data_IF_334997320478
#
_entry.id   IF_334997320478
#
_cell.length_a   1.000
_cell.length_b   1.000
_cell.length_c   1.000
_cell.angle_alpha   90.00
_cell.angle_beta   90.00
_cell.angle_gamma   90.00
#
_symmetry.space_group_name_H-M   'P 1'
#
loop_
_entity.id
_entity.type
_entity.pdbx_description
1 polymer ?
#
# COMPACT_ATOMS: atom_id res chain seq x y z
N UNK A 1 -10.27 3.34 30.64
CA UNK A 1 -9.92 2.98 29.68
C UNK A 1 -8.25 3.20 30.04
N UNK A 2 -7.57 1.84 30.23
CA UNK A 2 -5.95 1.85 31.20
C UNK A 2 -5.37 2.39 29.71
N UNK A 3 -4.01 2.54 29.72
CA UNK A 3 -2.64 3.21 29.59
C UNK A 3 -2.53 1.82 28.06
N UNK A 4 -2.69 0.43 28.73
CA UNK A 4 -1.97 -0.61 27.63
C UNK A 4 -3.75 -0.65 26.21
N UNK A 5 -5.07 -0.55 27.33
CA UNK A 5 -6.04 -0.55 26.44
C UNK A 5 -5.84 0.36 25.39
N UNK A 6 -5.75 1.50 25.65
CA UNK A 6 -5.04 2.87 24.49
C UNK A 6 -4.00 2.08 23.55
N UNK A 7 -3.03 1.83 24.39
CA UNK A 7 -1.77 1.35 23.18
C UNK A 7 -2.36 0.69 22.10
N UNK A 8 -3.34 -1.06 22.43
CA UNK A 8 -3.91 -1.92 21.80
C UNK A 8 -4.55 -1.11 20.67
N UNK A 9 -5.80 0.11 20.94
CA UNK A 9 -6.40 0.63 19.86
C UNK A 9 -5.85 1.20 18.80
N UNK A 10 -4.62 1.74 19.24
CA UNK A 10 -3.76 2.56 18.39
C UNK A 10 -3.32 1.66 17.26
N UNK A 11 -2.79 0.32 17.66
CA UNK A 11 -2.02 -0.24 16.88
C UNK A 11 -3.44 -1.09 15.81
N UNK A 12 -3.78 -1.45 16.61
CA UNK A 12 -5.87 -2.25 15.79
C UNK A 12 -5.68 -0.97 14.88
N UNK A 13 -6.25 0.12 15.04
CA UNK A 13 -6.14 1.48 13.96
C UNK A 13 -5.15 1.29 12.95
N UNK A 14 -4.07 1.73 13.36
CA UNK A 14 -2.81 1.53 12.04
C UNK A 14 -2.57 0.54 11.62
N UNK A 15 -2.87 -0.87 11.75
CA UNK A 15 -3.15 -2.06 10.96
C UNK A 15 -4.02 -1.85 9.92
N UNK A 16 -5.74 -1.36 9.91
CA UNK A 16 -6.33 -1.00 9.71
C UNK A 16 -6.41 -0.07 8.32
N UNK A 17 -5.82 1.08 8.83
CA UNK A 17 -4.85 2.22 7.88
C UNK A 17 -4.23 1.47 6.66
N UNK A 18 -3.17 0.79 7.07
CA UNK A 18 -2.22 -0.16 6.39
C UNK A 18 -2.97 -1.05 5.31
N UNK A 19 -3.98 -1.69 6.04
CA UNK A 19 -4.49 -2.56 5.26
C UNK A 19 -5.65 -1.96 3.98
N UNK A 20 -5.76 -0.85 4.11
CA UNK A 20 -6.71 0.06 3.39
C UNK A 20 -5.79 0.80 2.17
N UNK A 21 -4.65 0.80 2.17
CA UNK A 21 -3.70 1.29 1.62
C UNK A 21 -3.00 0.60 0.84
N UNK A 22 -3.09 -0.84 1.58
CA UNK A 22 -2.15 -1.87 0.72
C UNK A 22 -2.96 -2.33 -0.30
N UNK A 23 -4.77 -2.52 0.06
CA UNK A 23 -6.04 -2.68 -0.96
C UNK A 23 -6.16 -1.88 -1.77
N UNK A 24 -6.08 -0.02 -1.50
CA UNK A 24 -5.76 0.81 -2.92
C UNK A 24 -4.79 0.72 -3.94
N UNK A 25 -3.76 0.18 -3.12
CA UNK A 25 -2.73 0.53 -4.01
C UNK A 25 -2.94 -0.64 -5.24
N UNK A 26 -2.83 -2.29 -4.56
CA UNK A 26 -3.10 -3.33 -5.52
C UNK A 26 -4.40 -3.01 -6.28
N UNK A 27 -5.03 -2.45 -6.31
CA UNK A 27 -6.57 -2.19 -7.16
C UNK A 27 -6.27 -1.01 -8.01
N UNK A 28 -5.33 0.32 -7.45
CA UNK A 28 -4.95 0.76 -8.70
C UNK A 28 -3.76 0.59 -9.98
N UNK A 29 -2.49 -0.46 -9.24
CA UNK A 29 -1.64 -1.55 -9.95
C UNK A 29 -2.63 -2.35 -11.32
N UNK A 30 -3.75 -3.20 -10.31
CA UNK A 30 -4.63 -4.18 -11.47
C UNK A 30 -5.11 -3.31 -12.40
N UNK A 31 -5.67 -1.90 -12.07
CA UNK A 31 -6.37 -1.32 -12.97
C UNK A 31 -5.40 -0.34 -14.05
N UNK A 32 -4.68 0.04 -13.20
CA UNK A 32 -3.58 0.24 -14.44
C UNK A 32 -2.95 -0.59 -15.34
N UNK A 33 -2.72 -1.79 -14.72
CA UNK A 33 -2.05 -2.79 -15.95
C UNK A 33 -3.01 -2.82 -17.09
N UNK A 34 -3.99 -3.12 -16.64
CA UNK A 34 -5.50 -3.47 -17.86
C UNK A 34 -5.04 -2.73 -18.69
N UNK A 35 -5.15 -1.38 -18.40
CA UNK A 35 -4.98 -0.41 -19.56
C UNK A 35 -3.36 -0.21 -20.26
N UNK A 36 -3.00 -0.83 -20.10
CA UNK A 36 -1.09 -0.61 -20.29
C UNK A 36 -0.57 0.52 -19.46
N UNK A 37 -1.02 0.77 -18.85
CA UNK A 37 -0.36 2.24 -18.34
C UNK A 37 0.48 2.34 -17.55
N UNK A 38 1.62 3.66 -16.98
CA UNK A 38 2.26 3.59 -16.16
C UNK A 38 2.29 4.34 -14.75
N UNK A 39 2.53 4.06 -14.03
CA UNK A 39 2.74 4.39 -12.55
C UNK A 39 3.88 5.88 -12.19
N UNK A 40 3.87 6.41 -11.87
CA UNK A 40 4.76 7.67 -11.36
C UNK A 40 4.88 7.49 -10.30
N UNK A 41 6.17 7.76 -9.60
CA UNK A 41 6.58 8.01 -8.53
C UNK A 41 8.02 9.23 -8.46
N UNK A 42 8.13 9.63 -7.02
CA UNK A 42 9.05 10.11 -7.00
C UNK A 42 9.86 9.31 -6.36
N UNK A 43 11.59 9.06 -6.56
CA UNK A 43 12.56 8.26 -5.89
C UNK A 43 13.66 9.28 -5.79
N UNK A 44 14.04 9.82 -4.35
CA UNK A 44 15.26 10.36 -4.42
C UNK A 44 15.08 11.93 -4.96
N UNK A 45 13.71 12.04 -5.28
CA UNK A 45 13.39 13.76 -5.77
C UNK A 45 13.28 13.66 -7.40
N UNK A 46 13.47 12.67 -7.74
CA UNK A 46 13.99 12.13 -9.01
C UNK A 46 12.27 11.10 -9.38
N UNK A 47 11.21 11.69 -10.49
CA UNK A 47 10.80 11.14 -11.26
C UNK A 47 10.92 9.82 -11.93
N UNK A 48 10.16 8.93 -11.63
CA UNK A 48 10.20 7.43 -12.31
C UNK A 48 9.24 6.75 -12.91
N UNK A 49 9.31 6.30 -14.14
CA UNK A 49 7.74 6.05 -14.55
C UNK A 49 7.83 4.06 -14.80
N UNK A 50 6.89 3.26 -14.04
CA UNK A 50 7.25 2.42 -13.63
C UNK A 50 5.79 2.01 -14.53
N UNK A 51 6.10 0.79 -15.50
CA UNK A 51 5.02 -0.02 -16.10
C UNK A 51 4.30 -0.87 -15.31
N UNK A 52 2.94 -0.98 -15.66
CA UNK A 52 1.94 -1.20 -13.71
C UNK A 52 2.27 -2.66 -14.09
N UNK A 53 2.22 -3.65 -15.71
CA UNK A 53 2.37 -4.79 -15.44
C UNK A 53 3.89 -5.05 -14.82
N UNK A 54 4.75 -4.52 -14.54
CA UNK A 54 5.97 -5.38 -13.49
C UNK A 54 6.28 -4.99 -12.61
N UNK A 55 5.18 -4.26 -12.09
CA UNK A 55 4.97 -4.09 -10.92
C UNK A 55 4.39 -5.36 -10.06
N UNK A 56 5.61 -6.43 -8.88
CA UNK A 56 5.21 -7.39 -8.29
C UNK A 56 3.98 -7.26 -7.16
N UNK A 57 3.14 -7.55 -7.21
CA UNK A 57 2.01 -7.58 -6.11
C UNK A 57 3.06 -8.45 -5.10
N UNK A 58 3.29 -8.33 -3.82
CA UNK A 58 3.36 -9.79 -3.06
C UNK A 58 2.08 -9.55 -1.78
N UNK A 59 1.81 -10.83 -2.20
CA UNK A 59 0.22 -11.47 -0.85
C UNK A 59 1.04 -11.63 0.57
N UNK A 60 1.74 -10.94 0.92
CA UNK A 60 1.70 -10.93 2.41
C UNK A 60 1.24 -10.35 3.35
N UNK A 61 0.11 -11.04 4.16
CA UNK A 61 -0.60 -11.32 5.29
C UNK A 61 -0.08 -11.00 6.82
N UNK A 62 1.59 -11.09 6.28
CA UNK A 62 1.91 -10.51 7.62
C UNK A 62 3.08 -9.28 7.81
N UNK A 63 2.46 -7.90 7.95
CA UNK A 63 3.54 -6.47 7.91
C UNK A 63 3.10 -6.37 9.47
N UNK A 64 4.85 -6.43 10.41
CA UNK A 64 4.90 -6.40 11.68
C UNK A 64 3.98 -5.42 12.81
#
# INVERSE_FOLDING_TARGET
MNKQEKSKKIKDIREKIFKGLDLAFKRLVEKTAKENGKLVFSENGKIIYIDAKDIKLSNNTNVL
#
